data_IF_631851533554
#
_entry.id   IF_631851533554
#
_cell.length_a   1.000
_cell.length_b   1.000
_cell.length_c   1.000
_cell.angle_alpha   90.00
_cell.angle_beta   90.00
_cell.angle_gamma   90.00
#
_symmetry.space_group_name_H-M   'P 1'
#
loop_
_entity.id
_entity.type
_entity.pdbx_description
1 polymer ?
#
# COMPACT_ATOMS: atom_id res chain seq x y z
N UNK A 1 -14.84 -5.19 -13.83
CA UNK A 1 -13.79 -4.31 -14.52
C UNK A 1 -12.44 -4.73 -13.68
N UNK A 2 -11.45 -4.18 -14.59
CA UNK A 2 -10.13 -4.10 -14.20
C UNK A 2 -9.56 -2.99 -13.10
N UNK A 3 -9.77 -3.10 -12.19
CA UNK A 3 -9.07 -1.90 -11.21
C UNK A 3 -7.92 -1.11 -11.48
N UNK A 4 -6.90 -2.17 -12.58
CA UNK A 4 -5.64 -1.48 -12.85
C UNK A 4 -5.95 -0.52 -14.20
N UNK A 5 -4.84 0.44 -13.55
CA UNK A 5 -4.84 2.02 -14.29
C UNK A 5 -5.49 3.10 -13.85
N UNK A 6 -5.86 2.79 -12.58
CA UNK A 6 -6.94 3.41 -11.19
C UNK A 6 -5.86 5.02 -11.19
N UNK A 7 -4.77 4.82 -11.26
CA UNK A 7 -3.81 6.25 -10.76
C UNK A 7 -4.02 6.87 -12.10
N UNK A 8 -4.15 6.27 -13.29
CA UNK A 8 -4.40 7.19 -14.89
C UNK A 8 -5.51 7.80 -14.81
N UNK A 9 -6.73 7.32 -14.42
CA UNK A 9 -8.17 7.55 -14.37
C UNK A 9 -8.53 8.36 -12.92
N UNK A 10 -7.56 8.59 -12.06
CA UNK A 10 -7.60 9.59 -11.14
C UNK A 10 -7.47 11.05 -11.09
N UNK A 11 -8.47 12.09 -10.61
CA UNK A 11 -8.10 13.58 -11.11
C UNK A 11 -7.77 14.06 -9.87
N UNK A 12 -7.10 15.31 -10.40
CA UNK A 12 -6.35 16.23 -9.10
C UNK A 12 -7.30 16.33 -7.66
N UNK A 13 -7.71 16.35 -6.74
CA UNK A 13 -8.20 16.71 -6.05
C UNK A 13 -8.23 18.02 -5.54
N UNK A 14 -8.86 18.93 -5.45
CA UNK A 14 -9.28 20.27 -5.61
C UNK A 14 -8.21 21.09 -4.41
N UNK A 15 -8.48 20.76 -2.76
CA UNK A 15 -7.38 21.00 -2.28
C UNK A 15 -5.98 20.66 -2.17
N UNK A 16 -5.82 19.84 -2.80
CA UNK A 16 -4.18 19.65 -3.68
C UNK A 16 -3.24 19.87 -2.16
N UNK A 17 -2.32 20.47 -2.05
CA UNK A 17 -0.99 20.62 -0.90
C UNK A 17 -2.05 21.18 0.29
N UNK A 18 -3.25 21.34 0.57
CA UNK A 18 -3.80 21.55 1.22
C UNK A 18 -5.22 21.01 2.20
N UNK A 19 -4.58 19.81 1.63
CA UNK A 19 -5.50 18.17 2.13
C UNK A 19 -5.31 18.36 3.73
N UNK A 20 -6.54 17.81 4.66
CA UNK A 20 -6.16 17.76 5.99
C UNK A 20 -6.46 16.01 5.92
N UNK A 21 -5.60 14.91 5.63
CA UNK A 21 -5.95 13.64 6.15
C UNK A 21 -6.33 13.60 7.68
N UNK A 22 -7.76 12.90 8.04
CA UNK A 22 -8.18 12.53 9.20
C UNK A 22 -7.56 10.54 9.29
N UNK A 23 -7.33 10.55 10.43
CA UNK A 23 -7.14 9.34 10.97
C UNK A 23 -8.43 8.55 10.78
N UNK A 24 -9.38 8.95 10.84
CA UNK A 24 -11.01 7.74 10.50
C UNK A 24 -10.94 7.37 9.41
N UNK A 25 -10.11 8.70 8.28
CA UNK A 25 -10.65 8.20 7.06
C UNK A 25 -9.36 7.02 6.17
N UNK A 26 -8.42 6.70 7.28
CA UNK A 26 -7.18 5.84 6.66
C UNK A 26 -7.85 4.96 6.50
N UNK A 27 -7.56 4.06 5.26
CA UNK A 27 -7.74 2.55 4.92
C UNK A 27 -6.12 2.37 5.04
N UNK A 28 -5.52 2.28 3.98
CA UNK A 28 -3.50 2.43 4.31
C UNK A 28 -2.86 3.01 3.79
N UNK A 29 -1.21 2.61 4.25
CA UNK A 29 -0.37 3.45 3.34
C UNK A 29 0.64 2.49 2.88
N UNK A 30 1.11 2.67 2.27
CA UNK A 30 2.10 1.63 1.89
C UNK A 30 3.23 1.82 1.72
N UNK A 31 4.10 1.69 2.45
CA UNK A 31 5.75 2.33 2.16
C UNK A 31 6.83 0.93 1.71
N UNK A 32 7.46 1.36 0.84
CA UNK A 32 8.70 0.71 -0.04
C UNK A 32 10.15 1.17 0.61
N UNK A 33 10.47 -0.18 1.54
CA UNK A 33 12.06 0.17 1.64
C UNK A 33 12.92 -0.35 0.62
N UNK A 34 14.01 0.37 0.43
CA UNK A 34 14.93 0.05 -0.36
C UNK A 34 16.53 0.43 0.42
N UNK A 35 17.22 -0.04 -0.45
CA UNK A 35 18.58 -0.15 0.30
C UNK A 35 19.10 1.50 0.51
N UNK A 36 18.83 2.77 -1.07
CA UNK A 36 18.51 3.86 -0.79
C UNK A 36 17.65 4.88 -0.62
N UNK A 37 16.43 4.12 -0.14
CA UNK A 37 15.44 4.64 0.41
C UNK A 37 14.52 3.61 1.62
N UNK A 38 15.26 3.77 2.65
CA UNK A 38 14.32 2.73 3.76
C UNK A 38 13.30 3.35 4.51
N UNK A 39 13.12 4.36 3.96
CA UNK A 39 11.37 4.46 4.84
C UNK A 39 10.73 5.16 3.54
N UNK A 40 10.80 4.54 2.47
CA UNK A 40 9.92 5.57 0.82
C UNK A 40 8.52 4.88 1.19
N UNK A 41 7.39 6.68 1.14
CA UNK A 41 6.42 6.47 1.16
C UNK A 41 6.01 6.17 -0.82
N UNK A 42 5.17 5.38 -0.50
CA UNK A 42 3.99 5.46 -2.11
C UNK A 42 3.07 5.65 -2.16
N UNK A 43 2.34 5.26 -1.31
CA UNK A 43 0.54 5.30 -1.53
C UNK A 43 0.38 5.99 0.03
N UNK A 44 -1.13 6.55 -0.23
CA UNK A 44 -2.16 6.54 0.95
C UNK A 44 -3.41 6.23 0.72
N UNK A 45 -4.14 5.49 0.82
CA UNK A 45 -5.83 5.72 0.86
C UNK A 45 -6.14 5.95 1.77
N UNK A 46 -7.42 7.29 1.93
CA UNK A 46 -8.31 7.44 2.47
C UNK A 46 -10.17 7.59 2.21
N UNK A 47 -10.51 7.67 2.47
CA UNK A 47 -12.22 7.51 2.39
C UNK A 47 -12.25 9.28 2.11
N UNK A 48 -13.39 9.34 1.44
CA UNK A 48 -14.17 8.42 0.85
C UNK A 48 -13.48 7.99 -0.58
N UNK A 49 -13.10 8.66 -0.95
CA UNK A 49 -12.27 8.37 -2.56
C UNK A 49 -11.21 8.97 -3.09
N UNK A 50 -9.92 9.02 -1.85
CA UNK A 50 -8.74 10.06 -1.78
C UNK A 50 -7.75 9.25 -1.98
N UNK A 51 -6.64 9.14 -3.02
CA UNK A 51 -5.25 8.68 -2.87
C UNK A 51 -4.45 9.83 -2.53
N UNK A 52 -2.90 9.57 -1.97
CA UNK A 52 -2.60 10.42 -1.81
C UNK A 52 -0.66 9.46 -2.23
N UNK A 53 -0.18 10.10 -3.87
CA UNK A 53 0.45 8.86 -3.74
C UNK A 53 2.26 9.40 -3.66
N UNK A 54 2.88 9.06 -4.49
CA UNK A 54 4.41 8.88 -3.81
C UNK A 54 4.93 10.14 -4.19
N UNK A 55 4.67 11.19 -4.98
CA UNK A 55 5.33 12.57 -4.98
C UNK A 55 3.95 13.71 -4.22
N UNK A 56 3.00 13.10 -3.22
CA UNK A 56 2.16 14.28 -2.66
C UNK A 56 0.99 14.28 -3.37
N UNK A 57 0.92 14.16 -4.41
CA UNK A 57 -0.14 14.51 -5.33
C UNK A 57 -1.49 13.66 -4.72
N UNK A 58 -2.13 14.28 -4.09
CA UNK A 58 -3.48 14.39 -3.76
C UNK A 58 -4.76 14.05 -4.91
N UNK A 59 -5.01 12.87 -5.10
CA UNK A 59 -5.88 12.68 -6.28
C UNK A 59 -7.42 11.96 -5.72
N UNK A 60 -7.94 12.02 -6.56
CA UNK A 60 -9.81 11.42 -6.53
C UNK A 60 -9.95 10.37 -7.13
N UNK A 61 -10.24 9.38 -6.34
CA UNK A 61 -10.26 7.86 -7.25
C UNK A 61 -11.30 7.52 -8.02
N UNK A 62 -11.68 7.36 -9.19
CA UNK A 62 -13.06 6.99 -9.08
C UNK A 62 -14.12 5.73 -8.15
N UNK A 63 -15.05 5.73 -8.21
CA UNK A 63 -15.77 5.17 -7.23
C UNK A 63 -15.40 3.90 -7.43
N UNK A 64 -15.17 2.92 -8.57
CA UNK A 64 -15.73 1.92 -8.72
C UNK A 64 -14.10 0.85 -8.54
N UNK A 65 -12.81 1.77 -8.64
CA UNK A 65 -11.72 1.62 -8.32
C UNK A 65 -11.50 1.36 -6.90
N UNK A 66 -12.08 2.87 -6.73
CA UNK A 66 -11.75 3.12 -5.09
C UNK A 66 -12.63 2.16 -4.17
N UNK A 67 -13.72 1.72 -4.63
CA UNK A 67 -14.67 0.45 -3.87
C UNK A 67 -13.13 -0.99 -4.00
N UNK A 68 -13.06 -1.08 -4.94
CA UNK A 68 -12.04 -2.11 -5.35
C UNK A 68 -10.94 -2.59 -4.23
N UNK A 69 -9.86 -0.99 -4.37
CA UNK A 69 -8.75 -0.88 -3.28
C UNK A 69 -8.96 -1.07 -1.94
N UNK A 70 -10.52 -0.54 -1.50
CA UNK A 70 -11.03 -0.77 -0.29
C UNK A 70 -11.23 -2.00 -0.21
N UNK A 71 -11.76 -2.85 -0.69
CA UNK A 71 -12.08 -4.20 -0.64
C UNK A 71 -11.02 -5.02 -0.29
N UNK A 72 -9.82 -4.78 -1.36
CA UNK A 72 -8.64 -5.54 -1.04
C UNK A 72 -7.48 -5.04 0.17
N UNK A 73 -8.07 -3.89 0.56
CA UNK A 73 -7.18 -3.37 2.25
C UNK A 73 -7.78 -3.94 3.06
N UNK A 74 -9.62 -4.08 3.12
CA UNK A 74 -10.22 -4.69 4.17
C UNK A 74 -9.82 -6.50 3.86
N UNK A 75 -9.79 -6.84 3.27
CA UNK A 75 -9.50 -8.69 3.19
C UNK A 75 -7.83 -8.44 3.28
N UNK A 76 -7.31 -7.69 3.34
CA UNK A 76 -5.95 -7.96 4.01
C UNK A 76 -5.61 -7.56 5.34
N UNK A 77 -6.48 -6.44 5.96
CA UNK A 77 -6.39 -6.36 7.23
C UNK A 77 -7.10 -7.68 8.08
N UNK A 78 -7.81 -8.62 7.29
CA UNK A 78 -8.61 -9.99 7.60
C UNK A 78 -7.32 -10.86 8.11
N UNK A 79 -7.00 -11.47 9.19
CA UNK A 79 -6.14 -12.22 9.26
C UNK A 79 -6.45 -13.44 8.81
N UNK A 80 -8.30 -13.81 8.84
CA UNK A 80 -8.76 -15.12 8.02
C UNK A 80 -8.02 -15.57 7.22
N UNK A 81 -8.12 -14.27 6.54
CA UNK A 81 -7.73 -13.94 4.80
C UNK A 81 -6.00 -13.97 4.71
N UNK A 82 -5.76 -13.13 5.11
CA UNK A 82 -3.90 -13.06 5.22
C UNK A 82 -4.17 -13.47 6.79
N UNK A 83 -2.97 -14.61 7.18
CA UNK A 83 -2.35 -14.28 8.81
C UNK A 83 -1.19 -14.12 8.64
N UNK A 84 -1.01 -13.94 10.08
CA UNK A 84 0.09 -13.34 10.27
C UNK A 84 1.11 -14.51 10.89
N UNK A 85 2.24 -13.79 9.95
CA UNK A 85 3.85 -15.01 9.52
C UNK A 85 4.49 -14.86 10.87
N UNK A 86 4.35 -14.39 11.84
CA UNK A 86 4.60 -14.20 12.92
C UNK A 86 6.16 -13.79 13.10
N UNK A 87 6.64 -13.05 11.51
CA UNK A 87 7.78 -12.40 11.45
C UNK A 87 7.41 -10.50 11.73
N UNK A 88 9.10 -10.85 12.34
CA UNK A 88 9.72 -9.04 12.01
C UNK A 88 8.57 -8.12 11.13
N UNK A 89 7.61 -7.37 11.19
CA UNK A 89 7.12 -6.44 10.04
C UNK A 89 5.87 -7.85 9.33
N UNK A 90 5.71 -8.43 10.10
CA UNK A 90 4.68 -9.35 9.34
C UNK A 90 4.70 -9.90 8.07
N UNK A 91 6.02 -10.39 7.52
CA UNK A 91 6.79 -10.10 6.36
C UNK A 91 6.79 -11.58 5.84
N UNK A 92 5.56 -11.61 4.59
CA UNK A 92 5.69 -12.96 3.66
C UNK A 92 7.01 -12.36 2.45
N UNK A 93 7.75 -13.91 2.24
CA UNK A 93 9.13 -13.39 1.53
C UNK A 93 8.61 -14.19 0.45
N UNK A 94 8.71 -13.55 -0.79
CA UNK A 94 8.53 -14.15 -2.22
C UNK A 94 9.94 -14.92 -2.26
N UNK A 95 10.03 -16.63 -2.95
CA UNK A 95 11.07 -17.32 -3.14
C UNK A 95 11.71 -16.60 -4.75
N UNK A 96 12.83 -16.09 -4.08
CA UNK A 96 13.87 -15.48 -4.87
C UNK A 96 15.35 -15.78 -5.02
N UNK A 97 16.05 -15.29 -5.76
CA UNK A 97 17.63 -16.16 -5.87
C UNK A 97 18.97 -15.10 -5.28
N UNK A 98 17.90 -13.90 -5.26
CA UNK A 98 18.72 -12.57 -4.64
C UNK A 98 18.23 -11.92 -3.52
N UNK A 99 19.24 -11.73 -2.16
CA UNK A 99 18.47 -11.10 -1.37
C UNK A 99 18.38 -9.35 -1.23
N UNK A 100 18.71 -8.63 -2.35
CA UNK A 100 18.75 -6.85 -2.14
C UNK A 100 17.16 -6.56 -3.03
N UNK A 101 16.58 -7.17 -2.47
CA UNK A 101 14.96 -6.87 -3.64
C UNK A 101 14.51 -5.96 -2.62
N UNK A 102 13.69 -4.89 -2.75
CA UNK A 102 12.84 -4.09 -1.51
C UNK A 102 11.69 -4.99 -0.45
N UNK A 103 11.40 -4.14 0.53
CA UNK A 103 10.33 -4.62 0.90
C UNK A 103 9.08 -3.34 1.13
N UNK A 104 7.53 -3.94 0.67
CA UNK A 104 6.79 -3.15 0.29
C UNK A 104 5.96 -3.39 1.79
N UNK A 105 6.09 -2.54 2.71
CA UNK A 105 4.91 -2.90 4.10
C UNK A 105 3.46 -2.04 4.10
N UNK A 106 2.76 -2.32 4.41
CA UNK A 106 1.32 -1.88 4.15
C UNK A 106 0.87 -1.68 6.14
N UNK A 107 0.07 -0.18 6.23
CA UNK A 107 -0.16 0.01 7.46
C UNK A 107 -1.67 -0.23 7.22
N UNK A 108 -2.29 -1.38 7.31
CA UNK A 108 -3.91 -1.16 6.98
C UNK A 108 -4.61 -0.94 8.47
N UNK A 109 -5.61 0.03 8.51
CA UNK A 109 -6.32 0.35 9.02
C UNK A 109 -7.15 -0.22 9.27
N UNK A 110 -7.54 -1.20 10.71
CA UNK A 110 -8.52 -2.32 11.43
C UNK A 110 -10.01 -1.55 12.27
N UNK A 111 -9.87 -0.41 12.45
CA UNK A 111 -11.03 0.50 13.05
C UNK A 111 -10.22 2.46 13.05
N UNK A 112 -11.22 2.82 14.00
CA UNK A 112 -10.62 4.75 13.94
C UNK A 112 -10.10 4.51 14.89
N UNK A 113 -10.31 3.48 16.06
CA UNK A 113 -9.09 3.45 17.23
C UNK A 113 -8.35 2.21 17.38
N UNK A 114 -8.00 1.60 16.60
CA UNK A 114 -6.92 0.72 16.07
C UNK A 114 -5.65 0.88 15.56
N UNK A 115 -4.84 0.50 15.79
CA UNK A 115 -3.31 0.37 15.28
C UNK A 115 -3.59 -0.18 14.71
N UNK A 116 -2.47 0.23 13.19
CA UNK A 116 -2.93 -0.08 11.62
C UNK A 116 -2.42 -1.73 11.93
N UNK A 117 -2.74 -2.50 11.26
CA UNK A 117 -2.07 -3.92 11.14
C UNK A 117 -0.81 -3.39 10.32
N UNK A 118 0.20 -4.19 10.15
CA UNK A 118 1.95 -4.13 9.51
C UNK A 118 1.12 -5.36 9.05
N UNK A 119 1.71 -5.18 7.51
CA UNK A 119 1.94 -6.76 6.68
C UNK A 119 3.03 -6.46 5.65
N UNK A 120 4.16 -6.90 5.12
CA UNK A 120 5.27 -6.86 4.82
C UNK A 120 5.09 -7.82 4.03
N UNK A 121 5.80 -7.38 2.70
CA UNK A 121 5.64 -8.54 0.99
C UNK A 121 7.59 -7.54 0.75
N UNK A 122 8.02 -9.05 0.65
CA UNK A 122 9.69 -8.81 0.55
C UNK A 122 9.51 -9.88 -1.03
N UNK A 123 10.45 -9.25 -2.17
CA UNK A 123 10.94 -9.56 -3.03
C UNK A 123 9.63 -9.45 -4.33
N UNK A 124 8.92 -8.34 -4.07
CA UNK A 124 7.33 -8.74 -5.05
C UNK A 124 8.13 -7.69 -6.83
N UNK A 125 7.54 -9.00 -7.44
CA UNK A 125 7.99 -8.39 -8.79
C UNK A 125 6.78 -8.66 -9.70
N UNK A 126 5.97 -8.31 -9.15
CA UNK A 126 4.58 -7.86 -10.29
C UNK A 126 4.11 -10.07 -10.64
N UNK A 127 4.75 -10.88 -10.32
CA UNK A 127 4.71 -11.96 -10.82
C UNK A 127 4.45 -13.54 -10.47
N UNK A 128 5.88 -13.61 -9.52
CA UNK A 128 6.07 -14.35 -8.47
C UNK A 128 4.91 -14.50 -7.96
N UNK A 129 4.94 -16.00 -7.44
CA UNK A 129 3.78 -15.66 -5.46
C UNK A 129 4.42 -16.79 -4.65
N UNK A 130 5.29 -17.81 -5.32
CA UNK A 130 5.92 -19.09 -4.39
C UNK A 130 6.67 -18.04 -3.49
N UNK A 131 6.37 -18.78 -2.13
CA UNK A 131 6.97 -18.40 -0.90
C UNK A 131 8.43 -19.46 -0.52
N UNK A 132 9.16 -18.21 -0.35
CA UNK A 132 10.66 -18.88 0.43
C UNK A 132 10.46 -19.97 1.40
N UNK A 133 9.36 -19.83 2.29
CA UNK A 133 8.91 -20.31 3.22
C UNK A 133 7.53 -20.42 3.65
N UNK A 134 6.93 -21.32 3.66
CA UNK A 134 5.33 -21.20 3.97
C UNK A 134 4.69 -20.59 5.45
N UNK A 135 4.00 -20.09 5.24
CA UNK A 135 3.41 -19.47 6.55
C UNK A 135 2.24 -20.35 6.78
N UNK A 136 2.00 -21.54 8.32
CA UNK A 136 1.09 -22.37 8.16
C UNK A 136 0.92 -23.56 7.00
N UNK A 137 -0.02 -23.30 6.32
CA UNK A 137 0.25 -24.61 5.01
C UNK A 137 -0.12 -23.75 3.31
N UNK A 138 -0.03 -21.87 3.59
CA UNK A 138 0.07 -21.34 2.76
C UNK A 138 1.69 -20.99 1.84
N UNK A 139 1.46 -21.63 0.56
CA UNK A 139 3.02 -22.00 0.22
C UNK A 139 3.07 -20.78 -0.90
N UNK A 140 2.35 -19.67 -1.13
CA UNK A 140 2.16 -18.72 -2.38
C UNK A 140 1.37 -17.71 -1.43
N UNK A 141 1.82 -16.56 -2.08
CA UNK A 141 1.61 -15.31 -1.65
C UNK A 141 -0.39 -15.34 -1.43
N UNK A 142 -0.92 -14.81 -0.68
CA UNK A 142 -2.20 -14.49 -0.63
C UNK A 142 -2.97 -13.24 -1.60
N UNK A 143 -3.82 -14.40 -2.95
CA UNK A 143 -4.08 -13.31 -3.58
C UNK A 143 -4.35 -11.95 -3.59
N UNK A 144 -5.49 -11.74 -2.53
CA UNK A 144 -5.50 -10.13 -2.09
C UNK A 144 -4.31 -9.53 -2.03
N UNK A 145 -3.48 -9.98 -0.85
CA UNK A 145 -2.50 -9.16 -0.76
C UNK A 145 -1.61 -8.85 -2.21
N UNK A 146 -1.07 -9.89 -2.86
CA UNK A 146 -0.46 -9.78 -4.35
C UNK A 146 -1.14 -8.98 -5.23
N UNK A 147 -2.34 -8.85 -5.38
CA UNK A 147 -3.57 -7.86 -6.19
C UNK A 147 -3.15 -6.23 -5.74
N UNK A 148 -3.58 -6.46 -4.25
CA UNK A 148 -3.27 -5.00 -3.51
C UNK A 148 -1.99 -4.44 -4.20
N UNK A 149 -0.62 -5.18 -3.97
CA UNK A 149 0.26 -4.45 -4.32
C UNK A 149 0.11 -4.10 -6.01
N UNK A 150 0.20 -4.84 -6.62
CA UNK A 150 0.38 -4.80 -8.18
C UNK A 150 -0.15 -3.21 -8.13
N UNK A 151 -1.67 -2.97 -7.48
CA UNK A 151 -2.79 -1.71 -7.69
C UNK A 151 -2.42 -0.39 -7.31
N UNK A 152 -1.50 -0.94 -5.86
CA UNK A 152 -0.88 0.17 -5.01
C UNK A 152 0.87 1.16 -5.43
N UNK A 153 1.23 -0.06 -6.37
CA UNK A 153 2.49 0.60 -7.26
C UNK A 153 2.22 1.20 -8.16
N UNK A 154 0.94 1.76 -8.84
CA UNK A 154 0.72 2.16 -9.75
C UNK A 154 1.19 3.74 -9.40
N UNK A 155 1.05 4.26 -8.04
CA UNK A 155 1.51 5.26 -7.15
C UNK A 155 2.46 5.78 -7.39
N UNK A 156 3.19 5.02 -8.10
CA UNK A 156 4.95 5.70 -7.80
C UNK A 156 4.70 5.93 -9.24
N UNK A 157 4.13 5.99 -10.07
CA UNK A 157 4.38 5.89 -11.67
C UNK A 157 4.87 7.88 -11.53
N UNK A 158 5.92 8.18 -12.72
CA UNK A 158 6.71 9.47 -12.86
C UNK A 158 7.28 9.67 -11.67
N UNK A 159 7.43 9.13 -10.96
CA UNK A 159 8.67 8.98 -9.40
C UNK A 159 9.85 9.69 -10.13
N UNK A 160 10.58 8.65 -11.08
CA UNK A 160 11.95 9.27 -11.16
C UNK A 160 12.08 10.47 -12.43
N UNK A 161 10.77 11.33 -12.18
CA UNK A 161 11.40 13.12 -13.01
C UNK A 161 10.38 13.86 -12.29
N UNK A 162 9.89 13.52 -11.13
CA UNK A 162 8.34 14.29 -10.61
C UNK A 162 9.07 14.88 -9.21
N UNK A 163 8.28 16.45 -9.56
CA UNK A 163 9.01 17.42 -7.86
C UNK A 163 7.86 16.41 -6.78
N UNK A 164 8.47 16.10 -5.89
CA UNK A 164 7.86 15.48 -4.69
C UNK A 164 7.36 17.00 -3.59
N UNK A 165 5.96 16.71 -2.93
CA UNK A 165 5.54 17.66 -2.06
C UNK A 165 5.32 16.30 -1.06
N UNK A 166 6.87 16.83 -0.07
CA UNK A 166 6.40 16.35 1.36
C UNK A 166 5.07 16.72 2.38
N UNK A 167 5.05 17.73 1.62
CA UNK A 167 3.13 18.48 2.92
C UNK A 167 2.03 17.01 3.06
N UNK A 168 1.51 16.78 1.99
CA UNK A 168 0.95 15.70 2.54
C UNK A 168 1.05 14.46 3.15
N UNK A 169 2.58 13.93 2.62
CA UNK A 169 2.98 12.91 2.66
C UNK A 169 3.28 12.98 4.26
N UNK A 170 3.89 13.75 4.78
CA UNK A 170 4.21 14.07 5.88
C UNK A 170 3.05 14.39 7.23
N UNK A 171 1.89 14.55 6.77
CA UNK A 171 0.57 14.66 7.36
C UNK A 171 -0.26 12.99 7.57
N UNK A 172 -0.16 12.56 6.46
CA UNK A 172 -0.47 11.09 6.42
C UNK A 172 0.54 10.07 7.12
N UNK A 173 1.70 10.34 7.53
CA UNK A 173 2.74 9.77 7.91
C UNK A 173 2.67 9.76 9.73
N UNK A 174 2.17 10.89 10.01
CA UNK A 174 2.07 11.61 11.57
C UNK A 174 0.44 10.83 11.92
N UNK A 175 -0.04 10.26 11.27
CA UNK A 175 -1.45 9.75 11.07
C UNK A 175 -1.02 8.13 11.83
N UNK A 176 0.03 7.50 11.64
CA UNK A 176 0.43 6.43 12.05
C UNK A 176 0.99 5.99 13.41
N UNK A 177 1.43 7.17 14.04
CA UNK A 177 1.50 7.14 15.10
C UNK A 177 0.97 7.00 16.46
#
# INVERSE_FOLDING_TARGET
MSSSGWHSRASPHPAGPSYEPSRSDLLLVLKRSTRVEPDGFSLALLAPDVAVDALGRVLTVPSDDFAALQALASNVADTNKVPDTGSFGNQWRIKQRRTDWPIDSFRVARGPDEAPREVGVYGFDGEQRELNAPVGDITELPNDLHELLKLTLEAREGLEGGERDDTVIRKVLALLD
#
